data_IF_671393493301
#
_entry.id   IF_671393493301
#
_cell.length_a   1.000
_cell.length_b   1.000
_cell.length_c   1.000
_cell.angle_alpha   90.00
_cell.angle_beta   90.00
_cell.angle_gamma   90.00
#
_symmetry.space_group_name_H-M   'P 1'
#
loop_
_entity.id
_entity.type
_entity.pdbx_description
1 polymer ?
#
# COMPACT_ATOMS: atom_id res chain seq x y z
N UNK A 1 18.25 6.67 10.16
CA UNK A 1 17.84 5.40 10.01
C UNK A 1 17.75 4.47 11.29
N UNK A 2 17.41 3.47 12.13
CA UNK A 2 16.87 3.24 13.10
C UNK A 2 16.55 2.25 12.73
N UNK A 3 17.46 1.04 13.00
CA UNK A 3 17.07 -0.93 13.10
C UNK A 3 16.44 -0.85 14.51
N UNK A 4 15.07 -1.26 14.65
CA UNK A 4 14.48 -2.19 15.69
C UNK A 4 14.60 -3.55 15.66
N UNK A 5 14.67 -4.28 16.81
CA UNK A 5 14.83 -5.61 16.53
C UNK A 5 12.90 -5.37 17.33
N UNK A 6 11.84 -6.50 16.58
CA UNK A 6 10.95 -7.08 16.85
C UNK A 6 11.29 -8.71 17.16
N UNK A 7 11.09 -9.34 18.01
CA UNK A 7 11.01 -10.31 18.47
C UNK A 7 9.63 -11.15 18.43
N UNK A 8 9.15 -11.27 17.37
CA UNK A 8 7.65 -12.14 17.69
C UNK A 8 7.56 -13.57 18.17
N UNK A 9 7.24 -13.19 19.53
CA UNK A 9 6.89 -14.23 19.90
C UNK A 9 5.43 -14.54 19.69
N UNK A 10 5.35 -15.38 18.38
CA UNK A 10 3.83 -15.60 18.57
C UNK A 10 4.19 -17.10 18.93
N UNK A 11 3.56 -18.05 20.13
CA UNK A 11 3.82 -19.19 20.77
C UNK A 11 3.91 -20.26 20.51
N UNK A 12 2.79 -20.19 19.36
CA UNK A 12 2.65 -21.84 18.24
C UNK A 12 3.08 -22.42 17.20
N UNK A 13 3.74 -21.50 16.30
CA UNK A 13 3.67 -22.32 14.47
C UNK A 13 5.33 -21.64 14.44
N UNK A 14 6.49 -22.71 14.88
CA UNK A 14 7.57 -22.48 14.31
C UNK A 14 8.38 -21.64 14.08
N UNK A 15 9.72 -22.05 14.85
CA UNK A 15 10.99 -21.60 15.14
C UNK A 15 11.42 -20.47 14.09
N UNK A 16 10.17 -19.22 13.81
CA UNK A 16 10.62 -18.56 12.85
C UNK A 16 11.67 -16.51 13.70
N UNK A 17 12.68 -16.85 13.40
CA UNK A 17 13.26 -15.52 13.56
C UNK A 17 13.18 -14.53 12.56
N UNK A 18 12.07 -13.64 12.96
CA UNK A 18 11.73 -12.47 12.50
C UNK A 18 12.72 -11.17 12.45
N UNK A 19 12.96 -10.83 11.38
CA UNK A 19 13.96 -9.21 11.63
C UNK A 19 13.03 -7.95 11.15
N UNK A 20 12.99 -7.11 11.77
CA UNK A 20 12.62 -5.70 11.51
C UNK A 20 13.83 -4.95 10.96
N UNK A 21 13.60 -4.48 9.52
CA UNK A 21 14.85 -3.45 9.21
C UNK A 21 13.92 -2.51 8.88
N UNK A 22 13.93 -0.85 9.65
CA UNK A 22 13.71 -0.20 9.29
C UNK A 22 14.60 1.09 8.05
N UNK A 23 14.65 1.05 6.93
CA UNK A 23 15.77 1.15 5.91
C UNK A 23 14.37 2.83 5.87
N UNK A 24 15.75 3.66 5.65
CA UNK A 24 15.12 5.16 5.27
C UNK A 24 16.44 5.05 4.01
N UNK A 25 17.44 4.46 3.49
CA UNK A 25 18.57 4.55 2.50
C UNK A 25 18.71 3.58 1.77
N UNK A 26 18.82 2.98 0.79
CA UNK A 26 18.49 1.80 0.05
C UNK A 26 19.14 2.18 -1.62
N UNK A 27 20.10 0.98 -2.22
CA UNK A 27 19.92 0.89 -3.52
C UNK A 27 19.73 -0.18 -4.01
N UNK A 28 19.13 -0.51 -5.09
CA UNK A 28 18.40 -1.80 -5.36
C UNK A 28 18.57 -2.05 -7.57
N UNK A 29 18.81 -2.96 -7.66
CA UNK A 29 19.15 -3.56 -9.25
C UNK A 29 18.07 -4.57 -9.91
N UNK A 30 18.38 -5.46 -10.39
CA UNK A 30 17.77 -6.54 -10.83
C UNK A 30 18.47 -7.61 -10.15
N UNK A 31 19.61 -7.64 -9.20
CA UNK A 31 20.28 -8.70 -8.39
C UNK A 31 20.32 -8.63 -6.73
N UNK A 32 20.34 -7.29 -6.44
CA UNK A 32 20.18 -7.12 -5.51
C UNK A 32 19.65 -5.56 -4.36
N UNK A 33 19.31 -5.75 -3.55
CA UNK A 33 19.42 -4.51 -2.64
C UNK A 33 20.48 -4.32 -1.99
N UNK A 34 21.33 -3.21 -1.69
CA UNK A 34 21.67 -2.69 -0.62
C UNK A 34 21.49 -1.61 0.05
N UNK A 35 21.21 -1.58 1.55
CA UNK A 35 21.15 -1.04 2.91
C UNK A 35 22.76 -0.58 3.38
N UNK A 36 22.79 0.93 2.76
CA UNK A 36 24.15 1.25 3.55
C UNK A 36 24.27 1.73 5.12
N UNK A 37 25.59 1.45 5.28
CA UNK A 37 25.30 1.41 7.01
C UNK A 37 24.25 0.85 8.08
N UNK A 38 23.76 -0.17 7.79
CA UNK A 38 22.47 -0.41 8.45
C UNK A 38 23.05 -0.73 10.11
N UNK A 39 23.67 -1.81 9.88
CA UNK A 39 23.65 -2.58 11.03
C UNK A 39 24.63 -1.85 12.09
N UNK A 40 23.58 -2.13 13.47
CA UNK A 40 24.91 -1.79 14.74
C UNK A 40 25.38 -2.68 15.13
N UNK A 41 26.18 -2.44 16.56
CA UNK A 41 27.00 -3.59 17.02
C UNK A 41 26.41 -4.98 17.42
N UNK A 42 25.32 -3.99 18.18
CA UNK A 42 24.30 -4.90 18.93
C UNK A 42 24.01 -6.30 17.93
N UNK A 43 23.44 -5.49 16.78
CA UNK A 43 22.53 -6.70 15.54
C UNK A 43 23.38 -7.44 15.43
N UNK A 44 24.90 -6.87 14.91
CA UNK A 44 26.08 -7.95 14.55
C UNK A 44 26.16 -9.02 14.87
N UNK A 45 26.18 -8.81 16.28
CA UNK A 45 26.51 -9.50 17.81
C UNK A 45 25.43 -10.98 17.78
N UNK A 46 23.87 -10.51 17.83
CA UNK A 46 23.12 -10.99 17.14
C UNK A 46 23.25 -11.55 16.23
N UNK A 47 22.66 -11.32 14.92
CA UNK A 47 23.30 -12.31 13.73
C UNK A 47 24.02 -13.31 13.94
N UNK A 48 25.29 -12.83 14.53
CA UNK A 48 26.59 -13.95 14.64
C UNK A 48 26.38 -14.67 15.49
N UNK A 49 25.79 -14.72 16.46
CA UNK A 49 25.23 -16.05 17.52
C UNK A 49 24.15 -16.95 16.66
N UNK A 50 23.40 -16.56 15.99
CA UNK A 50 22.73 -17.15 15.16
C UNK A 50 22.93 -17.47 14.03
N UNK A 51 24.69 -17.69 13.57
CA UNK A 51 25.02 -18.00 12.32
C UNK A 51 24.47 -17.30 11.27
N UNK A 52 24.18 -16.41 11.16
CA UNK A 52 23.15 -15.98 10.11
C UNK A 52 23.68 -15.73 9.02
N UNK A 53 25.20 -15.17 9.31
CA UNK A 53 26.34 -14.40 8.16
C UNK A 53 26.86 -15.69 7.22
N UNK A 54 26.62 -16.55 7.83
CA UNK A 54 27.31 -18.47 7.15
C UNK A 54 26.64 -18.95 6.68
N UNK A 55 25.04 -18.24 6.61
CA UNK A 55 24.37 -18.96 5.54
C UNK A 55 24.41 -18.89 3.92
N UNK A 56 24.49 -20.03 3.02
CA UNK A 56 24.77 -19.74 1.46
C UNK A 56 23.64 -20.52 1.15
N UNK A 57 22.48 -20.76 1.68
CA UNK A 57 21.33 -21.14 1.12
C UNK A 57 19.98 -20.63 1.39
N UNK A 58 18.56 -20.36 0.63
CA UNK A 58 17.53 -20.26 0.81
C UNK A 58 17.06 -21.10 1.68
N UNK A 59 16.56 -20.67 3.49
CA UNK A 59 15.87 -21.17 3.86
C UNK A 59 14.36 -20.42 3.99
N UNK A 60 13.54 -21.41 3.79
CA UNK A 60 12.29 -20.88 4.30
C UNK A 60 11.85 -20.16 5.60
N UNK A 61 12.45 -20.54 6.26
CA UNK A 61 12.11 -20.30 8.08
C UNK A 61 12.51 -19.12 8.68
N UNK A 62 13.64 -18.46 7.67
CA UNK A 62 14.61 -16.96 8.07
C UNK A 62 14.29 -16.48 6.86
N UNK A 63 13.82 -15.56 7.53
CA UNK A 63 13.35 -13.94 6.12
C UNK A 63 13.79 -12.33 6.79
N UNK A 64 13.74 -11.87 6.17
CA UNK A 64 14.13 -10.65 6.67
C UNK A 64 12.22 -9.67 6.65
N UNK A 65 12.04 -8.70 7.51
CA UNK A 65 11.35 -8.00 7.00
C UNK A 65 11.27 -6.61 7.36
N UNK A 66 11.39 -6.37 5.65
CA UNK A 66 11.38 -4.75 5.76
C UNK A 66 10.58 -4.00 6.19
N UNK A 67 10.59 -2.94 6.96
CA UNK A 67 9.39 -2.26 7.79
C UNK A 67 9.73 -1.35 6.98
N UNK A 68 8.94 -0.12 7.35
CA UNK A 68 8.70 1.50 6.80
C UNK A 68 7.86 1.89 7.68
N UNK A 69 8.60 2.41 8.41
CA UNK A 69 7.84 3.74 9.12
C UNK A 69 8.32 4.95 8.93
N UNK A 70 7.19 5.81 8.56
CA UNK A 70 7.26 7.10 8.22
C UNK A 70 5.78 8.03 8.42
N UNK A 71 6.49 8.99 9.44
CA UNK A 71 5.59 9.62 10.16
C UNK A 71 6.58 11.05 9.99
N UNK A 72 4.92 11.69 10.11
CA UNK A 72 4.87 13.60 9.95
C UNK A 72 4.30 13.82 11.51
N UNK A 73 4.26 15.21 11.83
CA UNK A 73 3.45 15.69 13.28
C UNK A 73 2.24 15.18 13.39
N UNK A 74 1.32 14.57 12.03
CA UNK A 74 0.16 14.66 12.30
C UNK A 74 -0.16 12.86 11.78
N UNK A 75 -0.03 12.44 11.56
CA UNK A 75 0.38 11.38 10.80
C UNK A 75 1.47 10.16 10.71
N UNK A 76 1.43 8.63 11.45
CA UNK A 76 2.22 8.07 10.88
C UNK A 76 1.88 6.55 10.14
N UNK A 77 2.38 6.14 9.24
CA UNK A 77 2.05 5.20 8.49
C UNK A 77 3.45 4.01 8.27
N UNK A 78 2.91 2.86 8.16
CA UNK A 78 3.62 1.60 8.44
C UNK A 78 3.36 1.01 7.03
N UNK A 79 4.67 0.43 6.08
CA UNK A 79 4.37 -0.21 5.82
C UNK A 79 5.59 -1.41 5.81
N UNK A 80 5.52 -2.59 5.29
CA UNK A 80 6.21 -3.90 5.37
C UNK A 80 5.99 -5.02 3.95
N UNK A 81 7.16 -5.34 4.26
CA UNK A 81 7.53 -6.66 2.89
C UNK A 81 7.95 -7.95 3.72
N UNK A 82 7.58 -9.24 3.97
CA UNK A 82 8.67 -9.94 4.16
C UNK A 82 9.48 -10.72 2.92
N UNK A 83 10.57 -11.06 3.32
CA UNK A 83 11.59 -11.05 2.16
C UNK A 83 12.40 -13.03 2.37
N UNK A 84 12.17 -13.97 2.28
CA UNK A 84 12.95 -14.91 2.18
C UNK A 84 14.05 -15.24 1.12
N UNK A 85 15.17 -14.68 0.84
CA UNK A 85 15.93 -14.35 0.23
C UNK A 85 17.44 -14.24 0.99
N UNK A 86 18.54 -14.46 0.03
CA UNK A 86 20.02 -14.52 0.80
C UNK A 86 20.51 -13.72 0.74
N UNK A 87 21.10 -13.21 1.87
CA UNK A 87 21.99 -11.55 2.56
C UNK A 87 23.24 -12.16 2.56
N UNK A 88 24.01 -10.93 2.61
CA UNK A 88 25.68 -10.98 3.19
C UNK A 88 26.18 -9.29 3.71
N UNK A 89 26.55 -9.67 4.63
CA UNK A 89 27.21 -8.27 5.07
C UNK A 89 28.37 -8.16 4.70
N UNK A 90 28.49 -7.12 4.61
CA UNK A 90 30.39 -6.46 3.82
C UNK A 90 30.34 -5.23 3.96
N UNK A 91 31.22 -4.54 4.98
CA UNK A 91 31.41 -3.25 5.11
C UNK A 91 30.42 -2.56 5.91
N UNK A 92 30.09 -2.94 6.56
CA UNK A 92 28.88 -2.23 7.29
C UNK A 92 27.26 -2.07 6.50
N UNK A 93 27.41 -3.07 5.55
CA UNK A 93 25.88 -2.89 4.42
C UNK A 93 25.73 -4.43 4.27
N UNK A 94 24.24 -3.76 4.40
CA UNK A 94 23.51 -5.39 4.31
C UNK A 94 22.87 -5.70 2.46
N UNK A 95 23.37 -6.80 2.40
CA UNK A 95 23.48 -7.06 0.98
C UNK A 95 22.15 -8.30 0.80
N UNK A 96 20.79 -7.42 0.03
CA UNK A 96 20.03 -8.70 -0.19
C UNK A 96 20.17 -9.20 -1.75
N UNK A 97 20.62 -10.64 -1.62
CA UNK A 97 20.02 -10.99 -2.70
C UNK A 97 19.24 -11.65 -3.46
N UNK A 98 18.72 -11.12 -4.57
CA UNK A 98 17.25 -12.06 -5.05
C UNK A 98 17.77 -12.27 -6.29
N UNK A 99 17.35 -13.37 -6.69
CA UNK A 99 17.43 -13.68 -8.46
C UNK A 99 15.92 -14.08 -8.42
N UNK A 100 15.29 -13.60 -9.60
CA UNK A 100 13.72 -13.45 -10.27
C UNK A 100 13.37 -14.67 -11.27
N UNK A 101 14.81 -15.48 -11.24
CA UNK A 101 14.65 -16.85 -12.24
C UNK A 101 13.07 -17.47 -12.31
N UNK A 102 12.00 -17.11 -12.85
CA UNK A 102 10.97 -17.76 -12.97
C UNK A 102 10.00 -17.21 -12.02
N UNK A 103 9.92 -16.07 -10.97
CA UNK A 103 9.16 -15.88 -10.36
C UNK A 103 8.78 -14.14 -10.06
N UNK A 104 7.87 -13.52 -11.73
CA UNK A 104 7.03 -12.60 -12.06
C UNK A 104 6.99 -11.60 -10.68
N UNK A 105 6.17 -12.80 -9.69
CA UNK A 105 5.30 -12.10 -8.71
C UNK A 105 6.14 -11.41 -7.47
N UNK A 106 7.71 -11.62 -7.39
CA UNK A 106 8.51 -10.90 -6.19
C UNK A 106 9.08 -9.88 -6.70
N UNK A 107 9.29 -9.66 -7.96
CA UNK A 107 9.89 -8.64 -8.27
C UNK A 107 8.77 -7.62 -8.45
N UNK A 108 7.44 -7.86 -8.94
CA UNK A 108 6.52 -7.23 -8.86
C UNK A 108 6.41 -6.35 -7.42
N UNK A 109 6.23 -7.42 -6.30
CA UNK A 109 6.09 -7.47 -4.96
C UNK A 109 7.12 -6.12 -4.26
N UNK A 110 8.20 -6.29 -4.75
CA UNK A 110 9.44 -5.24 -4.54
C UNK A 110 9.29 -3.82 -5.05
N UNK A 111 8.90 -3.85 -6.06
CA UNK A 111 8.42 -2.17 -6.67
C UNK A 111 7.52 -2.08 -6.28
N UNK A 112 6.22 -2.41 -5.90
CA UNK A 112 4.99 -1.87 -5.24
C UNK A 112 5.37 -1.59 -3.76
N UNK A 113 6.60 -2.42 -3.31
CA UNK A 113 7.19 -1.85 -2.04
C UNK A 113 7.13 -0.41 -2.00
N UNK A 114 8.56 -0.44 -3.02
CA UNK A 114 9.49 0.84 -2.74
C UNK A 114 8.55 1.96 -3.33
N UNK A 115 7.70 1.78 -4.43
CA UNK A 115 6.72 2.54 -5.13
C UNK A 115 5.83 3.65 -3.97
N UNK A 116 5.10 2.69 -2.86
CA UNK A 116 4.50 3.04 -2.02
C UNK A 116 4.99 4.08 -0.86
N UNK A 117 6.56 3.34 -0.94
CA UNK A 117 7.33 4.31 0.21
C UNK A 117 7.67 5.61 -0.43
N UNK A 118 7.72 5.79 -2.04
CA UNK A 118 7.83 7.57 -2.42
C UNK A 118 6.96 7.85 -2.12
N UNK A 119 5.62 6.89 -2.55
CA UNK A 119 3.91 7.89 -2.60
C UNK A 119 3.73 8.31 -1.08
N UNK A 120 4.11 7.51 0.22
CA UNK A 120 3.89 7.94 1.32
C UNK A 120 4.53 8.91 2.06
N UNK A 121 6.24 8.94 0.94
CA UNK A 121 7.00 10.15 1.09
C UNK A 121 6.35 10.96 1.19
N UNK A 122 5.81 11.57 -0.38
CA UNK A 122 5.42 12.76 -0.64
C UNK A 122 4.62 13.20 -0.11
N UNK A 123 3.45 12.27 0.50
CA UNK A 123 2.01 12.69 1.08
C UNK A 123 2.69 13.06 2.33
N UNK A 124 3.20 12.71 3.05
CA UNK A 124 3.51 13.14 4.55
C UNK A 124 4.55 14.31 4.69
N UNK A 125 4.74 14.84 3.46
CA UNK A 125 5.70 16.09 3.41
C UNK A 125 4.52 17.39 2.26
N UNK A 126 3.21 16.87 2.44
CA UNK A 126 2.15 17.63 1.65
C UNK A 126 2.23 17.71 0.55
N UNK A 127 3.63 17.18 -0.16
CA UNK A 127 3.48 16.98 -1.54
C UNK A 127 2.51 16.10 -2.75
N UNK A 128 1.04 16.16 -2.14
CA UNK A 128 0.19 15.01 -2.25
C UNK A 128 -1.02 15.72 -2.43
N UNK A 129 -1.94 16.75 -3.37
CA UNK A 129 -2.90 16.98 -3.21
C UNK A 129 -4.17 16.53 -4.14
N UNK A 130 -5.59 17.37 -3.55
CA UNK A 130 -6.61 16.72 -4.27
C UNK A 130 -6.59 16.16 -5.39
N UNK A 131 -6.62 14.75 -5.99
CA UNK A 131 -6.81 14.20 -7.43
C UNK A 131 -5.02 14.43 -7.65
N UNK A 132 -3.98 13.91 -7.16
CA UNK A 132 -2.60 13.81 -6.98
C UNK A 132 -3.01 12.10 -7.95
N UNK A 133 -3.92 11.12 -7.42
CA UNK A 133 -3.85 10.02 -8.30
C UNK A 133 -4.18 10.19 -9.51
N UNK A 134 -4.94 11.19 -9.96
CA UNK A 134 -4.95 11.37 -11.46
C UNK A 134 -3.81 11.26 -12.20
N UNK A 135 -3.08 12.06 -11.95
CA UNK A 135 -1.16 11.71 -12.77
C UNK A 135 -0.83 10.76 -12.85
N UNK A 136 -1.28 9.56 -11.95
CA UNK A 136 -0.42 8.29 -11.64
C UNK A 136 -0.46 7.62 -12.85
N UNK A 137 0.36 6.68 -12.74
CA UNK A 137 0.11 5.52 -13.49
C UNK A 137 -0.39 4.47 -13.15
N UNK A 138 -0.82 3.38 -13.98
CA UNK A 138 -1.63 2.21 -13.82
C UNK A 138 -0.74 1.96 -12.13
N UNK A 139 0.08 1.36 -12.16
CA UNK A 139 0.63 0.48 -11.23
C UNK A 139 0.73 1.54 -10.16
N UNK A 140 1.11 2.94 -9.92
CA UNK A 140 1.16 3.73 -9.09
C UNK A 140 0.05 3.80 -8.53
N UNK A 141 -1.22 4.27 -9.26
CA UNK A 141 -2.83 3.83 -8.50
C UNK A 141 -2.97 2.99 -7.64
N UNK A 142 -2.85 1.92 -8.43
CA UNK A 142 -2.88 0.27 -7.21
C UNK A 142 -1.86 0.97 -6.28
N UNK A 143 -0.89 0.82 -6.14
CA UNK A 143 0.24 1.49 -5.09
C UNK A 143 -0.77 2.41 -4.24
N UNK A 144 -1.14 3.50 -4.69
CA UNK A 144 -1.75 4.49 -4.00
C UNK A 144 -3.06 3.89 -3.48
N UNK A 145 -3.90 3.04 -3.76
CA UNK A 145 -5.09 2.35 -3.21
C UNK A 145 -4.50 1.24 -2.14
N UNK A 146 -3.63 0.76 -2.09
CA UNK A 146 -2.91 -0.16 -1.22
C UNK A 146 -2.36 0.86 -0.07
N UNK A 147 -1.82 1.90 -0.15
CA UNK A 147 -1.11 2.75 0.88
C UNK A 147 -2.78 3.21 1.72
N UNK A 148 -4.19 3.49 0.70
CA UNK A 148 -5.18 4.60 1.10
C UNK A 148 -5.81 2.76 2.01
N UNK A 149 -5.22 1.76 1.61
CA UNK A 149 -6.37 0.60 2.97
C UNK A 149 -6.01 0.65 3.75
N UNK A 150 -4.04 0.51 4.05
CA UNK A 150 -3.18 0.24 5.25
C UNK A 150 -3.47 1.67 5.97
N UNK A 151 -3.70 2.80 5.34
CA UNK A 151 -4.14 4.06 6.13
C UNK A 151 -5.57 4.24 6.73
N UNK A 152 -6.53 3.40 6.05
CA UNK A 152 -7.85 3.72 6.68
C UNK A 152 -8.21 2.28 7.67
N UNK A 153 -7.04 1.59 7.90
CA UNK A 153 -6.90 0.47 8.72
C UNK A 153 -6.34 0.98 10.11
N UNK A 154 -5.76 1.61 9.69
CA UNK A 154 -4.76 2.53 11.22
C UNK A 154 -5.92 3.86 11.39
N UNK A 155 -6.21 5.00 10.66
CA UNK A 155 -7.30 5.19 11.09
C UNK A 155 -8.53 5.16 12.03
N UNK A 156 -8.29 5.44 13.12
CA UNK A 156 -10.12 5.44 13.79
C UNK A 156 -11.21 6.29 13.19
N UNK A 157 -12.30 5.67 12.80
CA UNK A 157 -13.62 6.04 11.99
C UNK A 157 -13.67 7.64 12.79
N UNK A 158 -13.82 8.26 11.56
CA UNK A 158 -13.76 9.99 12.04
C UNK A 158 -15.48 9.84 12.13
N UNK A 159 -15.95 10.65 13.76
CA UNK A 159 -16.87 10.94 14.05
C UNK A 159 -18.23 11.62 12.88
N UNK A 160 -17.66 11.93 11.85
CA UNK A 160 -18.14 12.51 10.58
C UNK A 160 -18.65 11.35 9.62
N UNK A 161 -20.00 11.60 9.40
CA UNK A 161 -20.81 10.58 8.44
C UNK A 161 -21.09 11.79 7.35
N UNK A 162 -19.77 11.12 6.22
CA UNK A 162 -20.42 11.47 4.95
C UNK A 162 -22.00 10.67 4.45
N UNK A 163 -22.52 11.84 3.78
CA UNK A 163 -23.69 11.17 3.14
C UNK A 163 -24.02 11.94 1.46
N UNK A 164 -22.68 12.59 0.79
CA UNK A 164 -22.66 12.71 -0.31
C UNK A 164 -21.59 13.10 -0.94
N UNK A 165 -21.22 12.39 -2.10
CA UNK A 165 -19.85 12.63 -3.10
C UNK A 165 -20.06 12.71 -4.06
N UNK A 166 -19.13 13.38 -4.63
CA UNK A 166 -19.40 14.43 -5.92
C UNK A 166 -18.31 14.02 -7.09
N UNK A 167 -18.74 12.70 -8.03
CA UNK A 167 -17.78 12.06 -8.40
C UNK A 167 -17.89 13.22 -9.87
N UNK A 168 -16.27 13.76 -10.25
CA UNK A 168 -15.87 14.13 -12.09
C UNK A 168 -15.74 13.23 -12.52
N UNK A 169 -16.74 13.14 -13.73
CA UNK A 169 -16.05 12.19 -14.49
C UNK A 169 -15.01 13.10 -15.51
N UNK A 170 -14.71 14.01 -15.71
CA UNK A 170 -13.22 14.65 -16.23
C UNK A 170 -12.36 13.79 -15.38
N UNK A 171 -12.52 13.27 -14.45
CA UNK A 171 -11.03 12.68 -13.44
C UNK A 171 -11.33 10.83 -13.93
N UNK A 172 -12.37 10.55 -14.19
CA UNK A 172 -12.47 9.04 -14.44
C UNK A 172 -12.33 8.50 -15.76
N UNK A 173 -10.83 8.43 -16.04
CA UNK A 173 -10.81 7.42 -17.33
C UNK A 173 -10.29 6.05 -17.12
N UNK A 174 -10.40 5.14 -15.89
CA UNK A 174 -10.13 3.64 -15.63
C UNK A 174 -10.79 3.85 -14.59
N UNK A 175 -11.40 1.91 -14.77
CA UNK A 175 -11.49 1.53 -13.06
C UNK A 175 -10.64 1.79 -11.92
N UNK A 176 -9.66 2.38 -11.41
CA UNK A 176 -8.48 2.46 -10.48
C UNK A 176 -8.65 3.63 -10.51
N UNK A 177 -8.86 4.38 -11.32
CA UNK A 177 -9.79 6.34 -11.02
C UNK A 177 -10.74 6.22 -10.09
N UNK A 178 -11.77 5.41 -10.41
CA UNK A 178 -13.18 5.59 -10.03
C UNK A 178 -13.06 5.40 -8.65
N UNK A 179 -11.91 4.09 -8.02
CA UNK A 179 -11.73 3.48 -6.63
C UNK A 179 -11.36 4.81 -6.23
N UNK A 180 -10.01 5.23 -6.53
CA UNK A 180 -9.25 6.62 -6.14
C UNK A 180 -9.99 7.76 -5.54
N UNK A 181 -11.23 8.17 -6.97
CA UNK A 181 -12.16 9.23 -6.59
C UNK A 181 -12.88 8.56 -5.50
N UNK A 182 -13.68 8.13 -5.24
CA UNK A 182 -14.77 7.97 -4.29
C UNK A 182 -13.94 7.75 -3.18
N UNK A 183 -12.86 7.00 -3.39
CA UNK A 183 -12.00 7.21 -1.50
C UNK A 183 -11.47 8.48 -1.32
N UNK A 184 -11.23 9.07 -2.36
CA UNK A 184 -10.78 10.30 -1.79
C UNK A 184 -12.02 11.55 -1.38
N UNK A 185 -13.06 11.73 -2.03
CA UNK A 185 -14.59 11.99 -1.37
C UNK A 185 -15.03 11.43 -0.24
N UNK A 186 -14.20 10.29 0.21
CA UNK A 186 -15.10 9.67 1.33
C UNK A 186 -14.22 10.40 2.68
N UNK A 187 -12.75 10.22 2.13
CA UNK A 187 -11.46 10.27 3.38
C UNK A 187 -10.86 11.18 2.93
N UNK A 188 -10.41 12.41 2.21
CA UNK A 188 -9.74 12.80 1.58
C UNK A 188 -8.27 12.48 0.88
N UNK A 189 -7.65 13.14 1.27
CA UNK A 189 -6.13 12.47 0.25
C UNK A 189 -5.85 10.94 0.81
N UNK A 190 -5.55 10.01 0.21
CA UNK A 190 -4.95 9.07 0.37
C UNK A 190 -6.78 8.11 1.35
N UNK A 191 -7.51 8.32 0.80
CA UNK A 191 -9.00 7.84 1.03
C UNK A 191 -9.80 7.13 0.64
N UNK A 192 -10.18 5.91 1.45
CA UNK A 192 -9.98 4.58 0.77
C UNK A 192 -11.91 4.28 0.72
N UNK A 193 -12.30 3.81 -0.10
CA UNK A 193 -13.53 3.39 -0.15
C UNK A 193 -13.41 1.86 -1.16
N UNK A 194 -12.76 1.10 -0.79
CA UNK A 194 -12.85 -0.04 -1.86
C UNK A 194 -11.41 0.02 -3.06
N UNK A 195 -10.67 -1.24 -2.76
CA UNK A 195 -9.71 -1.02 -4.42
C UNK A 195 -10.46 -2.23 -5.20
N UNK A 196 -11.32 -2.48 -5.15
CA UNK A 196 -12.14 -3.19 -5.92
C UNK A 196 -13.54 -3.27 -6.30
N UNK A 197 -14.48 -4.24 -6.78
CA UNK A 197 -15.64 -4.08 -7.01
C UNK A 197 -16.15 -4.93 -5.73
N UNK A 198 -15.96 -5.75 -5.39
CA UNK A 198 -16.05 -6.44 -3.62
C UNK A 198 -16.05 -5.68 -3.15
N UNK A 199 -14.55 -4.96 -2.58
CA UNK A 199 -14.53 -4.08 -1.13
C UNK A 199 -15.28 -2.84 -1.23
N UNK A 200 -15.76 -2.21 -3.12
CA UNK A 200 -16.31 -1.46 -3.23
C UNK A 200 -17.77 -1.57 -2.46
N UNK A 201 -17.91 -2.64 -2.77
CA UNK A 201 -19.80 -2.67 -2.72
C UNK A 201 -19.38 -2.97 -1.16
N UNK A 202 -18.60 -3.19 -0.34
CA UNK A 202 -18.68 -4.08 1.11
C UNK A 202 -18.62 -2.49 2.09
N UNK A 203 -17.77 -1.66 1.14
CA UNK A 203 -17.64 -0.29 1.67
C UNK A 203 -19.10 0.65 1.59
N UNK A 204 -19.87 0.41 0.56
CA UNK A 204 -20.96 0.98 0.44
C UNK A 204 -22.39 0.27 1.00
N UNK A 205 -22.14 -1.13 1.29
CA UNK A 205 -23.67 -1.52 1.98
C UNK A 205 -23.52 -1.40 3.68
N UNK A 206 -22.09 -1.40 4.11
CA UNK A 206 -21.69 -1.90 5.52
C UNK A 206 -21.83 -0.38 6.14
N UNK A 207 -22.21 -0.30 7.09
CA UNK A 207 -22.13 1.14 7.48
C UNK A 207 -21.08 1.07 9.04
N UNK A 208 -20.69 0.35 9.43
CA UNK A 208 -19.47 -0.07 10.30
C UNK A 208 -18.20 0.15 9.98
N UNK A 209 -18.04 -0.45 8.57
CA UNK A 209 -16.83 -0.60 7.83
C UNK A 209 -16.33 1.13 7.29
N UNK A 210 -17.11 1.78 6.78
CA UNK A 210 -16.84 3.10 6.58
C UNK A 210 -17.61 4.55 6.91
N UNK A 211 -17.16 5.80 7.40
CA UNK A 211 -17.95 6.83 8.05
C UNK A 211 -19.13 7.05 6.91
N UNK A 212 -19.93 6.52 6.33
CA UNK A 212 -20.69 6.66 5.32
C UNK A 212 -21.69 6.70 5.79
N UNK A 213 -22.85 7.37 5.50
CA UNK A 213 -24.54 7.26 5.53
C UNK A 213 -25.32 6.14 4.69
N UNK A 214 -25.69 5.06 5.00
CA UNK A 214 -26.32 3.87 4.01
C UNK A 214 -27.92 4.63 4.03
N UNK A 215 -28.18 4.28 2.45
CA UNK A 215 -27.38 4.81 1.40
C UNK A 215 -26.93 5.78 0.70
N UNK A 216 -25.48 5.89 0.44
CA UNK A 216 -25.02 7.03 -0.08
C UNK A 216 -25.19 7.62 -1.09
N UNK A 217 -25.37 8.54 -0.88
CA UNK A 217 -25.74 9.49 -2.29
C UNK A 217 -24.62 9.68 -3.23
N UNK A 218 -24.44 9.67 -4.39
CA UNK A 218 -23.26 9.31 -5.43
C UNK A 218 -23.86 10.38 -6.55
N UNK A 219 -23.19 11.56 -6.53
CA UNK A 219 -23.31 12.51 -7.82
C UNK A 219 -22.24 12.12 -8.74
N UNK A 220 -22.50 11.75 -9.88
CA UNK A 220 -21.83 11.41 -11.08
C UNK A 220 -21.48 12.54 -12.18
N UNK A 221 -20.92 13.30 -12.18
CA UNK A 221 -21.73 14.87 -13.14
C UNK A 221 -20.06 14.74 -14.09
N UNK A 222 -20.55 15.12 -15.40
CA UNK A 222 -19.78 15.22 -16.56
C UNK A 222 -19.62 13.67 -17.13
N UNK A 223 -20.50 12.90 -16.69
CA UNK A 223 -20.51 11.70 -17.20
C UNK A 223 -20.01 11.02 -18.15
N UNK A 224 -20.41 12.08 -19.54
CA UNK A 224 -19.94 11.90 -20.74
C UNK A 224 -18.51 11.54 -20.97
N UNK A 225 -17.36 12.61 -19.94
CA UNK A 225 -16.33 12.04 -20.16
C UNK A 225 -15.81 10.56 -19.54
N UNK A 226 -16.79 10.54 -18.98
CA UNK A 226 -16.47 8.88 -18.33
C UNK A 226 -16.98 7.57 -19.40
N UNK A 227 -18.07 8.28 -19.90
CA UNK A 227 -18.21 7.27 -20.96
C UNK A 227 -17.68 6.78 -22.38
N UNK A 228 -16.89 8.02 -22.64
CA UNK A 228 -16.03 8.37 -23.69
C UNK A 228 -14.43 7.19 -23.65
N UNK A 229 -14.28 7.12 -22.30
CA UNK A 229 -12.92 6.03 -22.16
C UNK A 229 -12.74 4.97 -21.64
N UNK A 230 -14.32 4.63 -20.97
CA UNK A 230 -14.68 2.77 -20.74
C UNK A 230 -14.99 2.65 -22.05
N UNK A 231 -15.18 1.18 -22.23
CA UNK A 231 -15.44 -0.16 -22.85
C UNK A 231 -17.34 -0.14 -22.01
N UNK A 232 -18.61 -0.07 -23.33
CA UNK A 232 -19.68 0.22 -22.74
C UNK A 232 -20.00 -1.06 -21.85
N UNK A 233 -19.57 -2.54 -21.49
CA UNK A 233 -19.88 -3.00 -20.89
C UNK A 233 -19.38 -2.77 -19.17
N UNK A 234 -18.03 -2.23 -19.29
CA UNK A 234 -17.23 -1.73 -18.00
C UNK A 234 -17.64 -0.49 -17.24
N UNK A 235 -18.54 0.00 -18.32
CA UNK A 235 -18.95 1.29 -17.06
C UNK A 235 -20.32 1.25 -17.21
N UNK A 236 -20.81 -0.27 -17.88
CA UNK A 236 -22.21 -0.31 -17.59
C UNK A 236 -22.60 -1.09 -16.32
N UNK A 237 -20.95 -2.12 -16.24
CA UNK A 237 -21.17 -2.75 -14.54
C UNK A 237 -20.93 -1.74 -13.60
N UNK A 238 -20.36 -0.41 -13.32
CA UNK A 238 -20.21 0.22 -12.46
C UNK A 238 -21.14 0.84 -11.99
N UNK A 239 -21.81 1.13 -13.15
CA UNK A 239 -23.42 2.33 -12.76
C UNK A 239 -24.14 1.00 -12.60
N UNK A 240 -24.22 -0.26 -12.42
CA UNK A 240 -25.34 -0.86 -12.02
C UNK A 240 -25.12 -1.62 -10.63
N UNK A 241 -22.91 -1.74 -10.26
CA UNK A 241 -22.73 -1.45 -8.95
C UNK A 241 -23.00 -0.58 -7.89
N UNK A 242 -22.76 0.62 -8.44
CA UNK A 242 -23.04 1.92 -7.57
C UNK A 242 -24.59 2.05 -7.95
N UNK A 243 -25.29 2.08 -8.54
CA UNK A 243 -27.18 1.92 -8.26
C UNK A 243 -27.70 0.85 -7.52
N UNK A 244 -26.85 -0.10 -7.45
CA UNK A 244 -27.36 -1.50 -6.30
C UNK A 244 -27.44 -1.02 -5.07
N UNK A 245 -26.20 -0.32 -4.63
CA UNK A 245 -25.55 -0.33 -3.70
C UNK A 245 -25.95 1.85 -3.11
N UNK A 246 -26.02 2.18 -3.83
CA UNK A 246 -25.56 3.46 -3.31
C UNK A 246 -27.10 4.45 -3.88
N UNK A 247 -27.43 5.21 -3.33
CA UNK A 247 -28.41 6.59 -4.21
C UNK A 247 -27.16 6.80 -5.43
N UNK A 248 -27.54 6.52 -6.78
CA UNK A 248 -26.86 7.14 -7.49
C UNK A 248 -27.82 8.02 -8.55
N UNK A 249 -26.84 9.53 -8.89
CA UNK A 249 -27.71 10.29 -9.82
C UNK A 249 -26.33 10.77 -10.94
N UNK A 250 -26.47 10.43 -12.34
CA UNK A 250 -26.11 10.94 -13.14
C UNK A 250 -26.08 11.91 -13.79
N UNK A 251 -25.17 12.86 -14.38
CA UNK A 251 -25.58 14.29 -14.54
C UNK A 251 -24.65 15.18 -15.52
#
# INVERSE_FOLDING_TARGET
MKIEFVKNDHENELDTVLYGLNVDQYQYDQEKIIFHNCLNPQITTEMEALKLFTRTKKDYLFGLYLSCHQENIHEKMNDQIYFPFDFAYQNNDLIIFYSFDGEENTELELNEFFKRKELIYKYLNGECGQKYWFALSDFEKKCWLDIAYLKAQLAQMEDRIVKEIILDGAYIESELDLYCHIGEEVGGVLGYMGCNSAALRDCLTDDEIRPTQYPLHIVWKNFEYSLEKFNQDDIQYFIDLLSQNANLKIC
#
